data_IF_479463157157
#
_entry.id   IF_479463157157
#
_cell.length_a   1.000
_cell.length_b   1.000
_cell.length_c   1.000
_cell.angle_alpha   90.00
_cell.angle_beta   90.00
_cell.angle_gamma   90.00
#
_symmetry.space_group_name_H-M   'P 1'
#
loop_
_entity.id
_entity.type
_entity.pdbx_description
1 polymer ?
#
# COMPACT_ATOMS: atom_id res chain seq x y z
N UNK A 1 0.04 0.71 -10.14
CA UNK A 1 0.13 0.06 -11.59
C UNK A 1 1.61 -0.36 -11.43
N UNK A 2 2.22 -1.03 -12.06
CA UNK A 2 3.65 -1.21 -12.02
C UNK A 2 3.92 -0.51 -13.39
N UNK A 3 5.20 -0.30 -13.20
CA UNK A 3 6.22 0.62 -14.54
C UNK A 3 5.35 0.00 -16.12
N UNK A 4 5.12 -1.46 -16.28
CA UNK A 4 4.68 -1.49 -17.74
C UNK A 4 3.12 -1.31 -18.02
N UNK A 5 2.80 -0.34 -16.93
CA UNK A 5 1.13 -0.08 -16.89
C UNK A 5 0.04 -1.73 -16.32
N UNK A 6 0.77 -2.84 -15.93
CA UNK A 6 -0.53 -3.58 -15.77
C UNK A 6 -0.57 -3.41 -13.94
N UNK A 7 -1.59 -3.72 -13.61
CA UNK A 7 -2.13 -3.53 -12.04
C UNK A 7 -1.50 -5.31 -11.97
N UNK A 8 -0.61 -5.12 -11.34
CA UNK A 8 0.00 -6.11 -10.21
C UNK A 8 -0.13 -6.47 -8.87
N UNK A 9 -1.32 -5.56 -8.61
CA UNK A 9 -1.45 -5.79 -6.93
C UNK A 9 -2.91 -5.17 -7.22
N UNK A 10 -3.48 -6.04 -6.15
CA UNK A 10 -4.78 -5.44 -5.45
C UNK A 10 -4.29 -4.79 -3.76
N UNK A 11 -4.97 -3.16 -2.94
CA UNK A 11 -4.49 -3.28 -1.93
C UNK A 11 -5.76 -3.45 -1.17
N UNK A 12 -5.40 -4.69 0.41
CA UNK A 12 -6.79 -4.24 0.64
C UNK A 12 -6.65 -3.94 1.92
N UNK A 13 -7.33 -2.91 2.71
CA UNK A 13 -7.22 -3.03 3.86
C UNK A 13 -7.91 -3.38 5.22
N UNK A 14 -7.08 -3.97 6.13
CA UNK A 14 -7.50 -5.11 7.50
C UNK A 14 -7.37 -4.14 8.47
N UNK A 15 -8.40 -4.58 9.42
CA UNK A 15 -8.59 -4.17 10.69
C UNK A 15 -7.60 -5.09 11.63
N UNK A 16 -7.38 -4.55 12.41
CA UNK A 16 -6.78 -6.14 13.40
C UNK A 16 -7.92 -6.26 14.40
N UNK A 17 -7.34 -7.50 14.75
CA UNK A 17 -8.32 -8.60 15.36
C UNK A 17 -8.15 -8.03 16.89
N UNK A 18 -7.25 -7.24 17.35
CA UNK A 18 -7.36 -7.19 18.33
C UNK A 18 -7.62 -5.53 19.07
N UNK A 19 -7.19 -4.49 17.95
CA UNK A 19 -7.87 -3.57 18.16
C UNK A 19 -8.67 -3.03 16.95
N UNK A 20 -9.84 -3.03 16.64
CA UNK A 20 -10.72 -2.99 15.73
C UNK A 20 -10.48 -1.72 15.22
N UNK A 21 -10.14 -0.13 15.96
CA UNK A 21 -9.97 0.98 15.89
C UNK A 21 -8.53 1.39 14.92
N UNK A 22 -7.57 0.28 14.67
CA UNK A 22 -6.56 -0.05 13.71
C UNK A 22 -6.42 -0.43 12.53
N UNK A 23 -6.19 -0.18 11.47
CA UNK A 23 -5.96 -0.72 10.35
C UNK A 23 -4.82 -0.52 9.84
N UNK A 24 -4.95 -1.52 8.65
CA UNK A 24 -3.69 -1.50 7.94
C UNK A 24 -3.78 -1.64 6.60
N UNK A 25 -2.43 -1.55 5.37
CA UNK A 25 -2.71 -1.53 4.09
C UNK A 25 -2.22 -3.40 3.89
N UNK A 26 -2.55 -4.39 3.10
CA UNK A 26 -1.80 -4.84 2.36
C UNK A 26 -1.77 -5.05 1.08
N UNK A 27 -0.85 -5.26 0.37
CA UNK A 27 -0.87 -5.06 -1.04
C UNK A 27 -0.10 -6.80 -2.02
N UNK A 28 -1.43 -7.33 -2.19
CA UNK A 28 -1.59 -8.77 -2.67
C UNK A 28 -1.29 -8.53 -4.02
N UNK A 29 -0.12 -9.44 -4.84
CA UNK A 29 0.21 -9.84 -5.96
C UNK A 29 -0.68 -10.09 -6.97
N UNK A 30 -1.29 -9.67 -7.73
CA UNK A 30 -2.39 -10.61 -8.76
C UNK A 30 -3.33 -10.97 -7.95
N UNK A 31 -3.34 -10.23 -7.00
CA UNK A 31 -5.25 -10.40 -5.83
C UNK A 31 -4.77 -11.44 -5.30
N UNK A 32 -3.40 -12.56 -4.94
CA UNK A 32 -2.86 -13.89 -4.38
C UNK A 32 -2.35 -13.52 -3.21
N UNK A 33 -2.19 -14.03 -1.98
CA UNK A 33 -0.92 -14.75 -1.29
C UNK A 33 -0.13 -14.77 -1.03
N UNK A 34 -0.25 -15.72 -2.11
CA UNK A 34 0.70 -16.68 -2.37
C UNK A 34 1.78 -16.43 -4.41
N UNK A 35 1.14 -15.60 -4.75
CA UNK A 35 2.17 -14.63 -5.88
C UNK A 35 2.75 -14.01 -5.45
N UNK A 36 3.75 -14.05 -5.70
CA UNK A 36 5.35 -13.22 -5.63
C UNK A 36 5.61 -11.88 -6.74
N UNK A 37 6.20 -10.92 -6.28
CA UNK A 37 6.24 -10.03 -6.54
C UNK A 37 7.73 -9.40 -6.49
N UNK A 38 8.63 -9.61 -8.20
CA UNK A 38 9.91 -8.26 -7.36
C UNK A 38 9.70 -7.39 -8.23
N UNK A 39 10.44 -6.30 -7.50
CA UNK A 39 9.77 -4.88 -7.61
C UNK A 39 11.04 -4.79 -8.57
N UNK A 40 10.83 -4.03 -9.65
CA UNK A 40 11.70 -3.58 -10.81
C UNK A 40 13.20 -3.16 -10.00
N UNK A 41 14.09 -3.27 -10.97
CA UNK A 41 15.55 -2.71 -10.40
C UNK A 41 15.46 -1.22 -10.42
N UNK A 42 16.20 0.10 -9.99
CA UNK A 42 15.84 1.03 -9.39
C UNK A 42 14.11 1.88 -9.57
N UNK A 43 13.12 0.77 -9.36
CA UNK A 43 12.12 1.53 -8.59
C UNK A 43 11.73 0.91 -7.15
N UNK A 44 11.22 1.94 -6.55
CA UNK A 44 10.67 2.41 -4.90
C UNK A 44 8.72 1.87 -5.03
N UNK A 45 8.26 1.20 -4.40
CA UNK A 45 7.34 0.64 -4.02
C UNK A 45 7.12 1.81 -2.85
N UNK A 46 5.83 3.23 -2.76
CA UNK A 46 5.33 3.08 -2.11
C UNK A 46 4.18 2.94 -1.59
N UNK A 47 3.75 2.15 -0.24
CA UNK A 47 2.52 2.32 0.25
C UNK A 47 2.10 3.50 1.29
N UNK A 48 1.19 4.29 0.84
CA UNK A 48 0.57 5.56 1.73
C UNK A 48 -0.31 5.24 2.29
N UNK A 49 -0.74 5.73 3.75
CA UNK A 49 -2.02 5.41 4.40
C UNK A 49 -2.47 6.80 4.48
N UNK A 50 -3.30 7.09 4.24
CA UNK A 50 -4.28 8.23 4.25
C UNK A 50 -5.16 8.51 5.15
N UNK A 51 -4.99 9.44 6.82
CA UNK A 51 -6.30 9.72 7.67
C UNK A 51 -6.40 11.67 7.51
N UNK A 52 -7.30 11.69 5.72
CA UNK A 52 -7.61 13.24 5.73
C UNK A 52 -8.05 13.92 7.07
N UNK A 53 -8.68 13.38 8.07
CA UNK A 53 -9.52 14.02 9.30
C UNK A 53 -8.32 14.52 10.16
N UNK A 54 -7.29 14.50 10.38
CA UNK A 54 -6.14 14.83 10.89
C UNK A 54 -4.40 15.20 10.02
N UNK A 55 -5.35 14.95 8.61
CA UNK A 55 -4.11 15.11 7.58
C UNK A 55 -3.29 14.55 7.95
N UNK A 56 -3.55 13.04 8.58
CA UNK A 56 -2.00 12.26 8.81
C UNK A 56 -1.93 11.39 7.45
N UNK A 57 -0.42 11.36 6.94
CA UNK A 57 -0.16 10.94 5.98
C UNK A 57 1.30 10.22 6.14
N UNK A 58 0.95 8.52 5.99
CA UNK A 58 2.19 7.69 6.41
C UNK A 58 2.97 7.16 4.98
N UNK A 59 3.68 7.22 4.70
CA UNK A 59 4.67 7.09 3.31
C UNK A 59 5.60 6.00 3.78
N UNK A 60 5.32 5.18 3.69
CA UNK A 60 6.28 3.47 3.47
C UNK A 60 7.05 3.29 2.18
N UNK A 61 7.97 3.48 1.90
CA UNK A 61 9.34 2.75 0.96
C UNK A 61 9.56 1.35 1.21
N UNK A 62 9.63 0.98 0.28
CA UNK A 62 9.80 -0.69 0.18
C UNK A 62 10.85 -0.21 -0.86
N UNK A 63 12.01 -0.35 -0.86
CA UNK A 63 13.18 -0.17 -1.37
C UNK A 63 13.33 -1.87 -1.58
N UNK A 64 13.25 -2.52 -2.82
CA UNK A 64 13.31 -3.37 -3.24
C UNK A 64 14.93 -4.05 -3.06
N UNK A 65 16.10 -3.90 -2.52
CA UNK A 65 16.79 -4.75 -2.79
C UNK A 65 16.63 -6.62 -2.76
N UNK A 66 15.94 -6.77 -3.87
CA UNK A 66 16.03 -8.15 -4.67
C UNK A 66 15.20 -9.57 -3.75
N UNK A 67 14.09 -8.65 -2.48
CA UNK A 67 13.34 -9.84 -1.53
C UNK A 67 12.39 -9.83 -2.45
N UNK A 68 11.97 -10.90 -3.40
CA UNK A 68 11.06 -12.12 -3.83
C UNK A 68 9.57 -11.57 -2.67
N UNK A 69 8.38 -11.11 -2.07
CA UNK A 69 7.80 -11.09 -1.23
C UNK A 69 6.44 -11.52 -1.85
N UNK A 70 5.31 -12.14 -0.71
CA UNK A 70 4.24 -12.46 -1.48
C UNK A 70 3.25 -11.06 -1.10
N UNK A 71 3.28 -10.56 -0.36
CA UNK A 71 2.82 -9.30 -0.32
C UNK A 71 3.81 -8.49 0.62
N UNK A 72 3.41 -6.89 0.39
CA UNK A 72 3.73 -5.69 1.27
C UNK A 72 2.83 -5.36 2.27
N UNK A 73 3.47 -4.76 3.67
CA UNK A 73 2.22 -4.87 4.22
C UNK A 73 2.78 -2.86 5.09
N UNK A 74 1.66 -1.96 4.82
CA UNK A 74 1.68 -0.88 5.47
C UNK A 74 1.49 -0.72 7.17
N UNK A 75 2.37 0.10 7.99
CA UNK A 75 1.60 0.65 8.84
C UNK A 75 0.55 0.49 9.68
N UNK A 76 0.22 0.06 10.79
CA UNK A 76 -0.89 -0.21 11.54
C UNK A 76 -1.15 1.55 11.89
N UNK A 77 -2.12 2.14 11.05
CA UNK A 77 -2.69 3.22 11.49
C UNK A 77 -3.91 3.38 13.01
N UNK A 78 -3.93 3.79 13.46
CA UNK A 78 -5.70 4.40 14.58
C UNK A 78 -6.16 5.23 13.55
N UNK A 79 -7.10 3.86 12.64
CA UNK A 79 -8.73 4.85 12.59
C UNK A 79 -9.01 5.53 13.64
N UNK A 80 -8.55 6.75 14.21
CA UNK A 80 -9.68 8.14 14.89
C UNK A 80 -10.84 8.17 13.97
N UNK A 81 -11.65 8.90 14.39
CA UNK A 81 -13.31 9.36 13.96
C UNK A 81 -13.06 9.60 12.17
N UNK A 82 -13.06 9.19 11.21
CA UNK A 82 -13.16 9.73 9.88
C UNK A 82 -13.15 8.52 9.51
N UNK A 83 -12.51 8.47 7.91
CA UNK A 83 -12.55 7.23 6.91
C UNK A 83 -10.25 7.46 7.07
N UNK A 84 -9.77 6.02 6.17
CA UNK A 84 -8.37 5.68 6.34
C UNK A 84 -8.79 5.03 4.98
N UNK A 85 -7.55 5.57 3.83
CA UNK A 85 -7.35 4.82 2.57
C UNK A 85 -5.69 4.78 1.97
N UNK A 86 -5.67 3.88 2.14
CA UNK A 86 -4.67 3.32 1.16
C UNK A 86 -4.15 4.02 -0.26
N UNK A 87 -2.80 4.28 -0.60
CA UNK A 87 -2.61 4.47 -1.75
C UNK A 87 -1.36 3.56 -2.23
N UNK A 88 -0.96 2.97 -3.02
CA UNK A 88 0.25 2.46 -3.44
C UNK A 88 0.34 3.17 -4.85
N UNK A 89 1.50 3.41 -5.31
CA UNK A 89 2.61 3.69 -6.18
C UNK A 89 3.57 3.34 -6.73
N UNK A 90 4.81 2.94 -7.46
CA UNK A 90 6.31 3.16 -7.88
C UNK A 90 6.59 4.33 -8.26
N UNK A 91 8.05 4.93 -7.76
CA UNK A 91 8.56 5.55 -8.35
C UNK A 91 10.08 5.41 -8.66
N UNK A 92 10.65 6.10 -9.88
CA UNK A 92 12.31 5.70 -10.48
C UNK A 92 12.85 7.78 -10.33
N UNK A 93 13.68 7.33 -9.64
CA UNK A 93 14.01 9.34 -10.08
C UNK A 93 12.81 10.02 -10.18
N UNK A 94 12.46 10.92 -11.13
CA UNK A 94 11.35 11.73 -11.34
C UNK A 94 10.12 11.10 -11.86
N UNK A 95 10.24 9.63 -11.99
CA UNK A 95 8.98 9.15 -13.00
C UNK A 95 7.84 7.99 -11.55
N UNK A 96 6.72 8.70 -11.84
CA UNK A 96 5.81 7.84 -10.87
C UNK A 96 4.59 7.28 -11.82
N UNK A 97 4.62 6.15 -11.63
CA UNK A 97 3.69 4.97 -12.01
C UNK A 97 2.09 6.00 -11.58
N UNK A 98 0.72 5.71 -11.89
CA UNK A 98 -0.47 6.32 -11.57
C UNK A 98 -0.82 5.91 -10.51
N UNK A 99 -1.28 6.27 -9.39
CA UNK A 99 -1.68 5.62 -8.29
C UNK A 99 -2.60 4.67 -8.29
N UNK A 100 -2.54 3.61 -7.28
CA UNK A 100 -3.86 2.49 -6.73
C UNK A 100 -4.30 2.97 -5.32
N UNK A 101 -5.51 3.52 -5.42
CA UNK A 101 -6.12 3.63 -4.03
C UNK A 101 -7.17 3.04 -3.84
N UNK A 102 -7.33 2.26 -2.62
CA UNK A 102 -8.59 1.47 -1.98
C UNK A 102 -10.10 2.77 -1.97
N UNK A 103 -10.86 2.47 -1.73
CA UNK A 103 -12.12 3.07 -1.19
C UNK A 103 -11.80 3.45 0.23
N UNK A 104 -12.13 5.01 0.97
CA UNK A 104 -12.38 4.87 2.14
C UNK A 104 -13.24 3.92 2.94
N UNK A 105 -12.47 3.44 4.03
CA UNK A 105 -12.99 2.34 5.34
C UNK A 105 -13.10 3.93 6.19
N UNK A 106 -14.97 3.92 6.80
CA UNK A 106 -14.74 4.28 7.85
C UNK A 106 -15.12 2.85 9.26
N UNK A 107 -14.08 3.96 10.17
CA UNK A 107 -14.02 2.61 11.09
C UNK A 107 -14.73 3.02 12.46
#
# INVERSE_FOLDING_TARGET
MVPDGRVTGVIELRKSPICPSAVWARVLWDGNEQTRYQIPPGWTLHSVMHRPITKTVIDEQDHSSATEGPYIVSRMIASARGCVYAEVYFTNGDERTTPVRTSCVQV
#
